data_IF_923170375534
#
_entry.id   IF_923170375534
#
_cell.length_a   1.000
_cell.length_b   1.000
_cell.length_c   1.000
_cell.angle_alpha   90.00
_cell.angle_beta   90.00
_cell.angle_gamma   90.00
#
_symmetry.space_group_name_H-M   'P 1'
#
loop_
_entity.id
_entity.type
_entity.pdbx_description
1 polymer ?
#
# COMPACT_ATOMS: atom_id res chain seq x y z
N UNK A 1 14.39 21.37 8.24
CA UNK A 1 15.42 21.36 7.59
C UNK A 1 16.44 19.60 7.16
N UNK A 2 15.95 18.79 6.23
CA UNK A 2 16.40 17.67 6.07
C UNK A 2 16.93 17.66 4.89
N UNK A 3 18.27 17.88 4.47
CA UNK A 3 19.06 17.92 3.70
C UNK A 3 18.18 18.47 2.32
N UNK A 4 18.21 19.78 2.29
CA UNK A 4 18.37 20.46 0.95
C UNK A 4 19.50 21.54 0.64
N UNK A 5 19.71 21.01 -0.37
CA UNK A 5 21.17 22.00 -0.94
C UNK A 5 20.85 22.27 -2.24
N UNK A 6 19.53 23.42 -2.54
CA UNK A 6 19.50 23.70 -4.12
C UNK A 6 18.24 23.34 -4.29
N UNK A 7 17.33 22.93 -3.48
CA UNK A 7 16.26 22.68 -3.91
C UNK A 7 16.27 20.92 -4.40
N UNK A 8 17.01 20.30 -4.78
CA UNK A 8 17.48 19.33 -5.05
C UNK A 8 17.32 17.99 -3.79
N UNK A 9 16.28 17.04 -3.28
CA UNK A 9 16.67 15.81 -2.95
C UNK A 9 17.95 15.29 -2.79
N UNK A 10 18.68 15.14 -1.90
CA UNK A 10 19.36 13.81 -2.14
C UNK A 10 19.15 12.30 -2.49
N UNK A 11 19.58 12.21 -3.43
CA UNK A 11 19.16 10.72 -4.63
C UNK A 11 19.56 9.67 -3.41
N UNK A 12 20.05 9.73 -2.27
CA UNK A 12 20.15 8.60 -1.32
C UNK A 12 19.20 8.32 -0.86
N UNK A 13 18.42 9.00 -0.48
CA UNK A 13 16.06 9.47 0.00
C UNK A 13 15.69 8.29 -0.72
N UNK A 14 15.51 8.37 -2.22
CA UNK A 14 14.98 7.65 -3.16
C UNK A 14 15.67 6.17 -2.97
N UNK A 15 16.79 5.94 -2.71
CA UNK A 15 17.15 4.61 -2.66
C UNK A 15 16.67 4.03 -1.76
N UNK A 16 16.47 4.39 -0.54
CA UNK A 16 16.21 4.08 0.66
C UNK A 16 14.25 3.65 0.60
N UNK A 17 14.00 4.70 0.18
CA UNK A 17 12.60 4.51 -0.33
C UNK A 17 11.72 3.16 -1.30
N UNK A 18 12.80 3.29 -2.30
CA UNK A 18 12.41 2.09 -3.23
C UNK A 18 12.89 0.74 -2.45
N UNK A 19 14.07 0.84 -1.94
CA UNK A 19 14.19 -0.09 -0.88
C UNK A 19 12.78 -0.70 0.18
N UNK A 20 12.68 0.39 0.89
CA UNK A 20 11.46 -0.23 1.61
C UNK A 20 10.44 -0.81 0.80
N UNK A 21 9.60 0.16 -0.12
CA UNK A 21 8.76 -0.14 -1.24
C UNK A 21 8.93 -1.45 -1.93
N UNK A 22 9.83 -1.66 -2.32
CA UNK A 22 10.18 -3.41 -2.72
C UNK A 22 9.92 -4.55 -1.90
N UNK A 23 10.46 -4.47 -0.72
CA UNK A 23 10.65 -5.11 0.60
C UNK A 23 9.10 -5.52 0.97
N UNK A 24 8.45 -4.38 0.70
CA UNK A 24 6.70 -4.57 1.45
C UNK A 24 6.31 -5.29 -0.02
N UNK A 25 6.07 -4.95 -1.38
CA UNK A 25 6.00 -5.48 -1.90
C UNK A 25 6.15 -6.98 -2.39
N UNK A 26 7.20 -7.38 -1.75
CA UNK A 26 7.50 -8.87 -1.81
C UNK A 26 6.66 -9.57 -0.64
N UNK A 27 6.47 -8.94 0.50
CA UNK A 27 5.75 -9.31 1.25
C UNK A 27 4.16 -9.86 1.54
N UNK A 28 3.72 -8.77 0.55
CA UNK A 28 2.50 -8.30 0.57
C UNK A 28 2.19 -9.67 -1.00
N UNK A 29 3.22 -9.57 -1.56
CA UNK A 29 2.79 -10.75 -3.06
C UNK A 29 2.70 -12.13 -2.36
N UNK A 30 3.61 -12.62 -1.66
CA UNK A 30 3.82 -13.65 -1.04
C UNK A 30 2.48 -14.52 -0.31
N UNK A 31 1.57 -13.29 0.65
CA UNK A 31 0.98 -13.68 1.47
C UNK A 31 -0.98 -13.82 0.23
N UNK A 32 -0.92 -12.88 -0.71
CA UNK A 32 -2.00 -12.69 -1.60
C UNK A 32 -2.66 -14.05 -2.38
N UNK A 33 -1.79 -14.83 -2.96
CA UNK A 33 -2.34 -16.39 -3.80
C UNK A 33 -1.84 -17.11 -3.00
N UNK A 34 -0.99 -17.60 -2.04
CA UNK A 34 -1.24 -18.83 -0.73
C UNK A 34 -2.33 -19.29 -0.14
N UNK A 35 -2.68 -17.77 0.85
CA UNK A 35 -3.98 -17.99 1.75
C UNK A 35 -5.65 -18.04 0.55
N UNK A 36 -5.61 -17.59 -0.62
CA UNK A 36 -6.80 -17.96 -1.32
C UNK A 36 -6.40 -20.25 -1.48
N UNK A 37 -5.68 -20.20 -1.58
CA UNK A 37 -5.07 -22.02 -2.19
C UNK A 37 -5.45 -22.49 -1.02
N UNK A 38 -5.06 -21.86 0.61
CA UNK A 38 -5.39 -22.87 1.66
C UNK A 38 -7.20 -22.66 2.07
N UNK A 39 -7.53 -21.76 1.76
CA UNK A 39 -8.82 -20.80 2.29
C UNK A 39 -10.10 -21.42 1.24
N UNK A 40 -9.69 -21.85 0.26
CA UNK A 40 -11.11 -22.09 -0.48
C UNK A 40 -10.79 -23.82 -0.79
N UNK A 41 -11.90 -24.27 -1.31
CA UNK A 41 -11.93 -25.93 -1.62
C UNK A 41 -11.74 -25.82 -3.27
N UNK A 42 -10.80 -26.60 -3.92
CA UNK A 42 -10.24 -27.15 -4.48
C UNK A 42 -11.80 -26.68 -6.15
N UNK A 43 -13.05 -27.37 -5.69
CA UNK A 43 -13.86 -26.81 -6.78
C UNK A 43 -13.73 -25.08 -7.29
N UNK A 44 -13.63 -24.41 -6.15
CA UNK A 44 -13.60 -23.01 -6.58
C UNK A 44 -12.89 -21.95 -5.81
N UNK A 45 -11.59 -22.60 -5.77
CA UNK A 45 -10.09 -21.53 -5.69
C UNK A 45 -10.08 -20.99 -7.01
N UNK A 46 -10.17 -21.44 -8.43
CA UNK A 46 -10.09 -20.42 -9.45
C UNK A 46 -11.29 -19.65 -8.93
N UNK A 47 -12.14 -19.66 -9.09
CA UNK A 47 -13.16 -18.74 -8.88
C UNK A 47 -12.75 -17.21 -7.52
N UNK A 48 -12.45 -18.05 -6.64
CA UNK A 48 -11.33 -17.03 -5.40
C UNK A 48 -10.66 -16.36 -5.83
N UNK A 49 -9.52 -16.89 -6.72
CA UNK A 49 -8.40 -15.94 -7.51
C UNK A 49 -8.80 -15.40 -8.49
N UNK A 50 -9.82 -15.39 -9.19
CA UNK A 50 -10.56 -14.19 -9.96
C UNK A 50 -11.34 -13.15 -9.19
N UNK A 51 -11.50 -13.62 -8.22
CA UNK A 51 -12.22 -12.34 -7.07
C UNK A 51 -11.15 -11.59 -6.71
N UNK A 52 -9.80 -12.29 -6.63
CA UNK A 52 -8.81 -11.69 -5.36
C UNK A 52 -7.77 -10.43 -7.01
N UNK A 53 -8.04 -11.26 -8.02
CA UNK A 53 -7.37 -10.14 -9.18
C UNK A 53 -8.66 -9.14 -9.31
N UNK A 54 -9.28 -9.06 -9.76
CA UNK A 54 -10.22 -8.35 -9.76
C UNK A 54 -10.35 -7.08 -8.81
N UNK A 55 -9.98 -7.38 -7.34
CA UNK A 55 -9.83 -6.55 -6.48
C UNK A 55 -8.62 -5.64 -6.62
N UNK A 56 -7.69 -6.20 -7.14
CA UNK A 56 -6.28 -6.03 -7.26
C UNK A 56 -6.42 -4.81 -8.55
N UNK A 57 -7.35 -5.28 -9.48
CA UNK A 57 -7.06 -4.37 -10.47
C UNK A 57 -7.84 -3.43 -10.07
N UNK A 58 -9.19 -3.16 -9.38
CA UNK A 58 -9.62 -2.07 -8.82
C UNK A 58 -8.78 -1.12 -8.08
N UNK A 59 -7.76 -1.53 -7.19
CA UNK A 59 -6.41 -0.74 -6.79
C UNK A 59 -5.78 -0.05 -7.11
N UNK A 60 -5.25 -0.72 -8.44
CA UNK A 60 -4.44 -0.13 -9.27
C UNK A 60 -5.06 1.11 -10.01
N UNK A 61 -6.22 0.70 -10.50
CA UNK A 61 -7.36 1.86 -11.17
C UNK A 61 -7.63 3.23 -10.37
N UNK A 62 -8.00 2.77 -8.80
CA UNK A 62 -7.85 3.81 -7.72
C UNK A 62 -6.46 4.95 -7.73
N UNK A 63 -5.13 3.87 -7.35
CA UNK A 63 -4.00 4.52 -7.70
C UNK A 63 -3.70 5.69 -8.68
N UNK A 64 -3.94 4.99 -9.80
CA UNK A 64 -4.14 5.66 -11.46
C UNK A 64 -5.13 6.51 -11.37
N UNK A 65 -6.21 7.50 -10.68
CA UNK A 65 -6.69 8.43 -10.55
C UNK A 65 -6.08 9.24 -9.64
N UNK A 66 -5.51 8.62 -8.22
CA UNK A 66 -4.85 9.32 -7.67
C UNK A 66 -3.50 10.07 -8.34
N UNK A 67 -3.34 9.07 -8.73
CA UNK A 67 -1.65 9.83 -9.85
C UNK A 67 -2.48 10.90 -10.28
N UNK A 68 -3.10 10.69 -11.25
CA UNK A 68 -3.77 12.58 -12.68
C UNK A 68 -4.30 13.17 -11.02
N UNK A 69 -4.47 13.08 -10.03
CA UNK A 69 -5.35 14.23 -9.41
C UNK A 69 -3.71 15.56 -9.10
N UNK A 70 -2.22 14.59 -8.82
CA UNK A 70 -1.23 15.04 -8.52
C UNK A 70 -0.03 15.56 -9.78
N UNK A 71 -1.36 15.20 -10.85
CA UNK A 71 -0.65 15.53 -12.37
C UNK A 71 -0.56 17.10 -11.96
N UNK A 72 0.67 17.45 -11.99
CA UNK A 72 1.30 19.21 -12.03
C UNK A 72 0.51 19.64 -12.96
N UNK A 73 -0.17 20.66 -13.46
CA UNK A 73 -0.28 21.62 -14.63
C UNK A 73 0.75 21.88 -15.38
N UNK A 74 1.00 21.67 -16.84
CA UNK A 74 2.05 22.17 -17.43
C UNK A 74 2.18 23.13 -17.68
N UNK A 75 3.06 23.87 -16.94
CA UNK A 75 3.59 25.39 -16.83
C UNK A 75 5.25 25.44 -16.41
N UNK A 76 5.90 26.21 -16.85
CA UNK A 76 6.96 26.11 -15.84
C UNK A 76 7.08 26.34 -14.58
N UNK A 77 7.20 25.97 -13.60
CA UNK A 77 6.90 26.60 -12.23
C UNK A 77 8.46 26.07 -11.07
N UNK A 78 8.61 27.40 -10.62
CA UNK A 78 9.61 27.11 -9.32
C UNK A 78 10.30 25.52 -8.72
N UNK A 79 10.86 24.73 -8.06
CA UNK A 79 11.17 23.56 -8.32
C UNK A 79 11.22 23.62 -6.72
N UNK A 80 11.14 24.51 -5.81
CA UNK A 80 10.69 24.93 -4.42
C UNK A 80 9.04 25.01 -4.31
N UNK A 81 8.15 25.20 -5.43
CA UNK A 81 7.13 25.35 -5.40
C UNK A 81 6.29 23.43 -5.73
N UNK A 82 7.11 23.37 -6.32
CA UNK A 82 6.59 21.55 -6.75
C UNK A 82 6.89 20.83 -5.85
N UNK A 83 8.25 21.31 -5.02
CA UNK A 83 8.57 20.36 -3.64
C UNK A 83 7.96 20.46 -2.45
N UNK A 84 7.21 21.54 -2.27
CA UNK A 84 6.56 21.72 -1.64
C UNK A 84 4.81 21.21 -1.67
N UNK A 85 4.40 21.24 -2.74
CA UNK A 85 3.32 20.18 -2.62
C UNK A 85 3.61 18.90 -2.74
N UNK A 86 4.19 18.24 -2.78
CA UNK A 86 4.45 16.96 -3.12
C UNK A 86 4.87 16.31 -1.62
N UNK A 87 5.68 17.11 -1.27
CA UNK A 87 5.90 16.74 0.59
C UNK A 87 4.74 16.87 1.21
N UNK A 88 3.71 17.47 0.76
CA UNK A 88 2.69 17.82 1.65
C UNK A 88 1.78 16.34 1.07
N UNK A 89 1.47 16.11 -0.01
CA UNK A 89 1.21 15.29 -0.55
C UNK A 89 1.62 13.62 0.26
N UNK A 90 2.54 13.01 0.02
CA UNK A 90 3.08 12.05 0.65
C UNK A 90 3.39 11.94 2.32
N UNK A 91 3.20 13.71 2.24
CA UNK A 91 3.20 13.53 4.18
C UNK A 91 1.29 13.19 4.95
N UNK A 92 0.85 13.37 3.60
CA UNK A 92 -1.16 13.20 3.79
C UNK A 92 -0.87 11.21 3.68
N UNK A 93 -0.25 10.77 2.10
CA UNK A 93 -0.37 9.56 2.24
C UNK A 93 0.38 8.27 3.37
N UNK A 94 1.53 9.51 3.85
CA UNK A 94 2.06 8.22 4.91
C UNK A 94 0.97 8.28 6.27
N UNK A 95 0.23 9.70 6.80
CA UNK A 95 -0.39 9.43 7.53
C UNK A 95 -1.47 8.21 7.48
N UNK A 96 -2.08 8.46 6.14
CA UNK A 96 -3.51 7.26 5.46
C UNK A 96 -2.63 6.08 6.10
N UNK A 97 -1.57 5.17 5.73
CA UNK A 97 -0.84 4.20 5.25
C UNK A 97 -0.33 3.83 6.72
N UNK A 98 0.04 5.02 7.70
CA UNK A 98 -0.13 4.57 9.12
C UNK A 98 -1.43 4.24 9.74
N UNK A 99 -2.65 5.12 9.65
CA UNK A 99 -3.94 4.87 9.79
C UNK A 99 -4.55 3.48 9.30
N UNK A 100 -4.26 2.85 8.24
CA UNK A 100 -4.32 1.59 7.76
C UNK A 100 -3.65 0.28 8.05
N UNK A 101 -2.26 0.71 8.54
CA UNK A 101 -1.37 -0.39 9.26
C UNK A 101 -1.84 -0.68 10.81
N UNK A 102 -2.54 0.41 11.21
CA UNK A 102 -3.21 0.51 12.70
C UNK A 102 -4.35 -0.35 12.72
N UNK A 103 -4.95 -0.05 11.73
CA UNK A 103 -6.83 -0.72 11.69
C UNK A 103 -6.19 -2.25 10.79
N UNK A 104 -5.28 -2.70 10.31
CA UNK A 104 -5.06 -4.19 10.37
C UNK A 104 -4.34 -4.66 11.56
N UNK A 105 -3.40 -3.89 12.11
CA UNK A 105 -2.91 -5.00 13.26
C UNK A 105 -3.72 -5.07 14.73
N UNK A 106 -5.08 -4.35 14.35
CA UNK A 106 -6.13 -4.25 15.34
C UNK A 106 -6.99 -5.59 14.84
N UNK A 107 -7.17 -5.76 13.32
CA UNK A 107 -8.12 -6.92 12.99
C UNK A 107 -7.04 -8.51 12.85
N UNK A 108 -5.84 -8.12 12.71
CA UNK A 108 -4.89 -9.19 12.92
C UNK A 108 -4.93 -9.92 14.58
N UNK A 109 -5.08 -8.79 15.56
CA UNK A 109 -5.16 -8.91 16.91
C UNK A 109 -6.58 -9.63 17.30
N UNK A 110 -7.32 -8.85 16.72
CA UNK A 110 -8.88 -9.57 17.24
C UNK A 110 -9.79 -11.05 16.06
N UNK A 111 -9.35 -10.77 15.16
CA UNK A 111 -9.51 -12.07 14.56
C UNK A 111 -9.37 -13.42 15.17
N UNK A 112 -8.04 -13.77 15.54
CA UNK A 112 -7.84 -15.08 16.21
C UNK A 112 -8.41 -15.32 17.90
N UNK A 113 -8.57 -14.46 18.63
CA UNK A 113 -9.13 -13.68 19.76
C UNK A 113 -10.85 -14.28 19.67
N UNK A 114 -11.54 -13.61 18.31
CA UNK A 114 -12.75 -13.94 17.66
C UNK A 114 -13.27 -15.98 17.61
N UNK A 115 -12.10 -16.10 17.28
CA UNK A 115 -12.25 -17.30 16.66
C UNK A 115 -11.99 -18.16 17.84
N UNK A 116 -11.31 -17.88 18.90
CA UNK A 116 -10.87 -18.88 19.79
C UNK A 116 -11.98 -18.80 20.74
N UNK A 117 -12.74 -17.45 20.90
CA UNK A 117 -14.27 -17.12 21.73
C UNK A 117 -15.37 -17.86 21.13
N UNK A 118 -14.99 -18.68 20.11
CA UNK A 118 -16.05 -19.24 19.09
C UNK A 118 -16.14 -20.73 19.27
N UNK A 119 -15.30 -21.54 19.83
CA UNK A 119 -14.40 -22.80 19.74
C UNK A 119 -13.88 -23.51 18.39
N UNK A 120 -14.17 -22.50 16.94
CA UNK A 120 -13.94 -22.71 16.07
C UNK A 120 -12.43 -23.63 16.15
N UNK A 121 -11.84 -24.77 15.12
CA UNK A 121 -11.07 -25.69 15.18
C UNK A 121 -10.25 -24.58 13.89
N UNK A 122 -9.44 -23.76 13.71
CA UNK A 122 -9.19 -23.25 12.45
C UNK A 122 -8.04 -25.10 12.53
N UNK A 123 -8.14 -25.72 11.53
CA UNK A 123 -7.35 -26.75 10.97
C UNK A 123 -6.15 -26.44 10.28
#
# INVERSE_FOLDING_TARGET
>A
MLTQKNGFIDGNWMIIYFFFGALAELLVAALGFSLIAIYFRKEIVTLGMGFFMLALAFGVALSGKLGQLIAMPEGKIDPLMSLNIYKNYFLWLGVITIILGIVYALVARLAPNIAKKNNISLG
#
